data_IF_496099503189
#
_entry.id   IF_496099503189
#
_cell.length_a   1.000
_cell.length_b   1.000
_cell.length_c   1.000
_cell.angle_alpha   90.00
_cell.angle_beta   90.00
_cell.angle_gamma   90.00
#
_symmetry.space_group_name_H-M   'P 1'
#
loop_
_entity.id
_entity.type
_entity.pdbx_description
1 polymer ?
#
# COMPACT_ATOMS: atom_id res chain seq x y z
N UNK A 1 -20.34 -3.57 -3.02
CA UNK A 1 -18.65 -3.47 -3.16
C UNK A 1 -19.01 -1.95 -3.81
N UNK A 2 -19.76 -1.70 -4.99
CA UNK A 2 -19.27 -0.94 -6.10
C UNK A 2 -19.56 0.72 -5.19
N UNK A 3 -20.62 1.12 -4.34
CA UNK A 3 -21.20 2.20 -3.71
C UNK A 3 -19.45 2.48 -3.05
N UNK A 4 -18.75 1.88 -1.92
CA UNK A 4 -17.83 1.56 -1.04
C UNK A 4 -16.54 2.52 -2.27
N UNK A 5 -16.16 1.46 -3.13
CA UNK A 5 -15.23 1.75 -4.44
C UNK A 5 -15.50 2.59 -5.14
N UNK A 6 -16.72 3.78 -5.40
CA UNK A 6 -16.79 4.48 -6.27
C UNK A 6 -16.50 5.59 -4.87
N UNK A 7 -16.98 6.06 -3.76
CA UNK A 7 -16.69 6.53 -2.89
C UNK A 7 -15.17 6.61 -2.82
N UNK A 8 -14.44 5.90 -2.34
CA UNK A 8 -13.02 5.65 -2.28
C UNK A 8 -12.42 6.63 -3.45
N UNK A 9 -12.43 5.79 -4.50
CA UNK A 9 -11.63 5.87 -5.67
C UNK A 9 -12.11 7.66 -6.30
N UNK A 10 -13.01 8.10 -6.23
CA UNK A 10 -13.54 9.67 -6.44
C UNK A 10 -12.69 10.40 -4.82
N UNK A 11 -12.39 10.17 -4.17
CA UNK A 11 -11.80 10.85 -2.72
C UNK A 11 -10.55 10.57 -3.01
N UNK A 12 -10.10 9.57 -3.41
CA UNK A 12 -8.32 9.56 -3.77
C UNK A 12 -8.51 10.56 -4.60
N UNK A 13 -8.99 9.90 -6.50
CA UNK A 13 -8.65 11.01 -7.00
C UNK A 13 -8.91 12.91 -6.64
N UNK A 14 -9.80 13.06 -5.95
CA UNK A 14 -9.87 14.65 -5.16
C UNK A 14 -8.26 14.99 -4.44
N UNK A 15 -8.24 13.78 -4.22
CA UNK A 15 -6.88 13.95 -2.73
C UNK A 15 -5.88 14.33 -3.55
N UNK A 16 -5.37 13.62 -4.71
CA UNK A 16 -4.58 13.71 -5.70
C UNK A 16 -4.25 14.76 -6.73
N UNK A 17 -5.68 15.39 -7.67
CA UNK A 17 -5.78 16.80 -7.84
C UNK A 17 -5.29 17.84 -6.75
N UNK A 18 -5.59 18.01 -5.49
CA UNK A 18 -5.42 18.91 -4.67
C UNK A 18 -3.93 18.92 -3.55
N UNK A 19 -2.74 17.64 -4.59
CA UNK A 19 -1.72 17.91 -3.84
C UNK A 19 -1.87 17.14 -2.39
N UNK A 20 -2.24 16.53 -2.15
CA UNK A 20 -2.31 16.05 -0.81
C UNK A 20 -1.26 14.77 -0.12
N UNK A 21 -1.01 13.77 -1.36
CA UNK A 21 0.10 13.15 -1.93
C UNK A 21 1.29 13.62 -2.10
N UNK A 22 1.27 15.02 -1.81
CA UNK A 22 3.03 15.19 -2.22
C UNK A 22 3.89 16.41 -0.94
N UNK A 23 2.95 16.06 0.17
CA UNK A 23 3.22 16.40 1.47
C UNK A 23 4.42 16.01 2.14
N UNK A 24 5.63 16.31 2.26
CA UNK A 24 6.92 16.13 3.27
C UNK A 24 6.71 15.71 4.89
N UNK A 25 6.84 14.37 5.08
CA UNK A 25 8.00 14.04 6.18
C UNK A 25 7.58 14.96 7.46
N UNK A 26 6.07 15.16 8.67
CA UNK A 26 6.27 15.96 9.59
C UNK A 26 5.89 15.15 10.28
N UNK A 27 5.90 14.42 11.51
CA UNK A 27 5.38 14.31 12.38
C UNK A 27 4.12 13.59 12.27
N UNK A 28 3.11 13.48 11.99
CA UNK A 28 1.74 12.65 11.46
C UNK A 28 1.17 12.41 10.08
N UNK A 29 0.92 11.03 9.71
CA UNK A 29 0.40 11.09 8.39
C UNK A 29 -0.99 11.79 8.47
N UNK A 30 -1.05 12.77 7.79
CA UNK A 30 -2.58 13.09 7.41
C UNK A 30 -3.65 11.85 6.59
N UNK A 31 -4.55 12.47 6.88
CA UNK A 31 -5.85 11.14 6.44
C UNK A 31 -5.84 11.19 4.67
N UNK A 32 -5.17 12.33 4.09
CA UNK A 32 -5.40 12.70 2.41
C UNK A 32 -4.28 12.05 2.21
N UNK A 33 -2.96 11.50 2.77
CA UNK A 33 -1.97 10.62 2.26
C UNK A 33 -1.82 9.43 2.94
N UNK A 34 -2.60 9.27 4.07
CA UNK A 34 -2.91 7.80 4.30
C UNK A 34 -3.88 7.29 2.97
N UNK A 35 -4.96 7.88 2.93
CA UNK A 35 -5.93 7.46 1.66
C UNK A 35 -5.28 7.29 0.27
N UNK A 36 -4.27 7.81 0.30
CA UNK A 36 -3.69 8.19 -1.27
C UNK A 36 -2.13 7.20 -1.10
N UNK A 37 -1.87 7.19 -0.21
CA UNK A 37 -0.38 6.05 0.09
C UNK A 37 -1.18 4.11 -0.14
N UNK A 38 -2.21 4.09 0.25
CA UNK A 38 -3.30 2.77 0.58
C UNK A 38 -3.40 2.74 -0.60
N UNK A 39 -4.28 3.53 -1.34
CA UNK A 39 -4.87 3.66 -3.13
C UNK A 39 -4.44 3.52 -3.73
N UNK A 40 -3.10 4.07 -3.91
CA UNK A 40 -2.06 4.14 -4.59
C UNK A 40 -1.55 2.58 -4.96
N UNK A 41 -0.62 2.13 -3.86
CA UNK A 41 0.35 0.73 -3.56
C UNK A 41 -0.96 -0.45 -4.09
N UNK A 42 -1.97 -0.15 -3.36
CA UNK A 42 -3.53 -1.20 -4.04
C UNK A 42 -3.35 -1.50 -5.23
N UNK A 43 -3.10 -0.21 -6.30
CA UNK A 43 -3.25 0.02 -7.27
C UNK A 43 -2.13 -1.13 -7.98
N UNK A 44 -0.40 -0.51 -7.23
CA UNK A 44 0.22 -0.50 -8.00
C UNK A 44 0.79 -2.44 -7.42
N UNK A 45 0.47 -2.36 -6.75
CA UNK A 45 0.79 -4.33 -6.30
C UNK A 45 -0.22 -4.77 -7.12
N UNK A 46 -1.70 -4.85 -7.30
CA UNK A 46 -2.77 -5.37 -8.22
C UNK A 46 -2.42 -5.55 -9.52
N UNK A 47 -1.13 -4.66 -10.20
CA UNK A 47 -0.67 -4.50 -10.97
C UNK A 47 0.32 -5.60 -11.40
N UNK A 48 1.52 -5.48 -10.52
CA UNK A 48 2.63 -5.96 -11.06
C UNK A 48 3.32 -6.83 -9.08
N UNK A 49 2.38 -7.22 -8.39
CA UNK A 49 2.95 -7.73 -7.33
C UNK A 49 3.73 -7.12 -5.85
N UNK A 50 3.88 -7.23 -5.38
CA UNK A 50 5.29 -6.88 -4.17
C UNK A 50 6.13 -6.88 -4.46
N UNK A 51 7.03 -7.82 -5.56
CA UNK A 51 7.99 -7.59 -6.25
C UNK A 51 8.42 -5.77 -6.66
N UNK A 52 7.28 -5.95 -7.22
CA UNK A 52 7.47 -4.70 -8.74
C UNK A 52 6.96 -3.47 -7.66
N UNK A 53 6.03 -3.06 -6.48
CA UNK A 53 5.50 -2.42 -5.64
C UNK A 53 7.12 -1.83 -4.91
N UNK A 54 7.59 -2.80 -4.10
CA UNK A 54 8.29 -2.66 -3.14
C UNK A 54 10.04 -2.34 -4.12
N UNK A 55 10.57 -2.58 -5.22
CA UNK A 55 11.43 -2.50 -6.57
C UNK A 55 10.82 -0.98 -6.67
N UNK A 56 9.93 -0.37 -6.74
CA UNK A 56 9.61 1.19 -7.02
C UNK A 56 9.82 2.25 -5.85
N UNK A 57 9.36 1.54 -4.94
CA UNK A 57 9.31 2.70 -3.81
C UNK A 57 10.59 3.12 -3.33
N UNK A 58 11.21 2.43 -3.16
CA UNK A 58 12.74 2.22 -2.66
C UNK A 58 12.95 1.98 -1.08
N UNK A 59 14.24 2.05 -0.17
CA UNK A 59 14.26 1.56 1.42
C UNK A 59 13.77 2.54 2.15
N UNK A 60 13.07 3.55 2.08
CA UNK A 60 12.74 4.62 3.06
C UNK A 60 11.57 4.62 2.99
N UNK A 61 10.01 4.13 2.31
CA UNK A 61 8.66 4.48 2.33
C UNK A 61 8.24 3.07 2.78
N UNK A 62 8.73 1.91 2.81
CA UNK A 62 8.25 1.18 3.18
C UNK A 62 7.25 0.93 4.43
N UNK A 63 8.17 1.25 5.92
CA UNK A 63 6.94 1.88 6.60
C UNK A 63 6.17 2.73 6.53
N UNK A 64 6.42 3.47 6.14
CA UNK A 64 5.00 4.71 5.93
C UNK A 64 4.03 4.13 5.24
N UNK A 65 3.99 2.94 3.88
CA UNK A 65 3.29 2.45 3.45
C UNK A 65 2.54 1.45 4.30
N UNK A 66 3.05 0.65 5.03
CA UNK A 66 2.40 -0.40 6.30
C UNK A 66 1.89 0.21 7.16
N UNK A 67 2.44 1.44 7.56
CA UNK A 67 1.82 1.90 9.02
C UNK A 67 0.58 2.55 8.52
N UNK A 68 0.43 3.29 7.08
CA UNK A 68 -0.79 3.72 6.14
C UNK A 68 -1.55 2.79 6.12
N UNK A 69 -1.72 1.38 5.90
CA UNK A 69 -2.39 0.54 6.19
C UNK A 69 -3.31 0.15 7.43
N UNK A 70 -2.36 0.44 8.76
CA UNK A 70 -2.91 0.00 9.99
C UNK A 70 -3.59 1.01 10.12
N UNK A 71 -3.74 2.66 10.18
CA UNK A 71 -4.18 3.72 10.53
C UNK A 71 -5.11 3.89 9.16
N UNK A 72 -5.11 2.97 8.45
CA UNK A 72 -6.81 2.95 7.75
C UNK A 72 -7.80 2.16 8.08
N UNK A 73 -7.07 1.20 9.39
CA UNK A 73 -7.90 0.25 9.84
C UNK A 73 -7.73 -1.62 9.21
N UNK A 74 -7.01 -1.72 8.50
CA UNK A 74 -6.28 -2.55 8.19
C UNK A 74 -5.31 -3.31 8.23
N UNK A 75 -5.21 -4.13 9.20
CA UNK A 75 -3.77 -4.40 10.10
C UNK A 75 -3.75 -5.68 9.72
N UNK A 76 -4.39 -6.48 9.28
CA UNK A 76 -3.79 -7.17 8.68
C UNK A 76 -3.40 -7.71 7.22
N UNK A 77 -3.83 -6.30 6.33
CA UNK A 77 -3.35 -6.42 5.26
C UNK A 77 -1.77 -5.55 5.10
N UNK A 78 -1.57 -4.79 6.27
CA UNK A 78 -0.67 -4.10 6.78
C UNK A 78 0.50 -5.32 7.73
N UNK A 79 -0.04 -6.25 8.30
CA UNK A 79 1.09 -7.30 8.64
C UNK A 79 1.49 -8.46 6.99
N UNK A 80 0.48 -8.51 6.24
CA UNK A 80 0.97 -9.51 5.35
C UNK A 80 1.62 -8.11 4.36
N UNK A 81 1.68 -7.15 4.26
CA UNK A 81 2.95 -6.18 3.60
C UNK A 81 4.13 -5.92 4.27
N UNK A 82 4.52 -5.99 5.65
CA UNK A 82 5.38 -5.90 6.55
C UNK A 82 6.14 -7.58 6.17
N UNK A 83 5.46 -8.73 6.18
CA UNK A 83 5.47 -9.64 5.95
C UNK A 83 6.29 -10.30 4.48
N UNK A 84 6.04 -9.39 3.38
CA UNK A 84 6.78 -9.09 2.38
C UNK A 84 7.19 -8.40 1.84
N UNK A 85 7.20 -7.46 2.76
CA UNK A 85 8.68 -6.80 2.66
C UNK A 85 9.72 -7.15 3.08
N UNK A 86 9.90 -8.46 4.45
CA UNK A 86 10.97 -8.92 4.91
C UNK A 86 11.25 -10.16 3.89
N UNK A 87 10.68 -10.79 3.18
CA UNK A 87 11.16 -11.88 2.34
C UNK A 87 11.43 -10.71 1.03
N UNK A 88 10.97 -9.68 0.76
CA UNK A 88 11.80 -8.91 -0.72
C UNK A 88 13.30 -8.45 -0.04
N UNK A 89 13.13 -7.83 1.24
CA UNK A 89 14.32 -7.08 1.66
C UNK A 89 15.86 -8.82 2.00
N UNK A 90 14.80 -10.05 2.26
CA UNK A 90 15.95 -10.74 2.59
C UNK A 90 16.54 -10.87 1.45
N UNK A 91 15.92 -11.32 0.19
CA UNK A 91 15.84 -11.83 -0.97
C UNK A 91 17.13 -10.93 -1.77
N UNK A 92 16.80 -9.40 -1.70
CA UNK A 92 17.61 -8.44 -2.21
C UNK A 92 19.19 -8.59 -1.62
N UNK A 93 18.91 -8.63 -0.45
CA UNK A 93 20.36 -8.64 0.23
C UNK A 93 21.21 -9.84 -0.19
N UNK A 94 20.33 -11.03 -0.66
CA UNK A 94 20.98 -12.54 -0.90
C UNK A 94 21.75 -12.09 -2.29
N UNK A 95 21.29 -11.14 -3.33
CA UNK A 95 21.73 -11.52 -4.85
C UNK A 95 22.98 -10.32 -4.71
N UNK A 96 23.97 -10.41 -6.00
CA UNK A 96 24.49 -9.77 -6.64
C UNK A 96 24.43 -8.24 -6.99
N UNK A 97 23.02 -8.26 -7.35
CA UNK A 97 22.02 -7.43 -8.68
C UNK A 97 21.00 -7.21 -7.50
N UNK A 98 20.96 -6.61 -6.39
CA UNK A 98 19.96 -6.09 -5.95
C UNK A 98 18.81 -5.07 -6.05
N UNK A 99 19.78 -4.17 -7.27
CA UNK A 99 18.64 -3.18 -8.09
C UNK A 99 17.98 -4.14 -9.43
N UNK A 100 18.35 -5.23 -9.99
CA UNK A 100 17.32 -5.82 -10.57
C UNK A 100 16.34 -6.94 -9.88
N UNK A 101 14.77 -6.26 -10.14
CA UNK A 101 14.20 -7.10 -9.32
C UNK A 101 13.48 -7.92 -9.82
N UNK A 102 13.67 -8.47 -11.04
CA UNK A 102 13.83 -10.09 -12.28
C UNK A 102 14.34 -10.54 -11.18
N UNK A 103 15.71 -10.74 -11.06
CA UNK A 103 17.36 -11.22 -9.91
C UNK A 103 16.51 -11.58 -8.76
N UNK A 104 16.41 -10.44 -8.10
CA UNK A 104 15.80 -10.44 -6.39
C UNK A 104 14.16 -10.92 -7.21
N UNK A 105 12.95 -10.93 -7.58
CA UNK A 105 11.91 -12.10 -7.67
C UNK A 105 12.47 -13.53 -7.79
N UNK A 106 12.96 -14.20 -8.50
CA UNK A 106 13.42 -15.47 -8.69
C UNK A 106 14.30 -15.43 -7.19
N UNK A 107 14.56 -14.69 -6.27
CA UNK A 107 14.69 -15.70 -4.84
C UNK A 107 13.91 -15.71 -3.66
N UNK A 108 12.97 -14.88 -4.39
CA UNK A 108 11.31 -15.03 -3.84
C UNK A 108 11.12 -16.25 -3.42
N UNK A 109 10.81 -16.24 -1.84
CA UNK A 109 10.18 -18.37 -1.75
C UNK A 109 8.52 -18.49 -2.22
N UNK A 110 8.35 -19.35 -1.98
CA UNK A 110 6.92 -19.87 -1.81
C UNK A 110 5.78 -18.78 -0.90
N UNK A 111 6.26 -18.58 -0.22
CA UNK A 111 5.66 -17.94 0.81
C UNK A 111 5.25 -16.55 0.59
N UNK A 112 5.47 -15.93 -0.36
CA UNK A 112 6.01 -14.78 -1.55
C UNK A 112 4.44 -14.59 -1.86
N UNK A 113 4.44 -15.60 -2.40
CA UNK A 113 2.97 -15.90 -3.63
C UNK A 113 1.65 -16.18 -2.51
N UNK A 114 2.25 -17.32 -1.83
CA UNK A 114 0.74 -17.09 -0.79
C UNK A 114 0.38 -15.80 0.59
N UNK A 115 1.55 -14.83 0.29
CA UNK A 115 0.93 -13.50 0.80
C UNK A 115 0.31 -12.58 -0.57
N UNK A 116 0.96 -12.92 -1.65
CA UNK A 116 0.19 -12.44 -2.85
C UNK A 116 -1.05 -12.85 -2.52
N UNK A 117 -1.43 -14.24 -2.52
CA UNK A 117 -2.88 -14.54 -2.74
C UNK A 117 -3.77 -14.10 -1.60
N UNK A 118 -3.17 -14.04 -0.36
CA UNK A 118 -4.25 -13.82 0.82
C UNK A 118 -4.45 -11.90 0.74
N UNK A 119 -3.40 -11.42 -0.06
CA UNK A 119 -3.68 -9.83 -0.32
C UNK A 119 -4.48 -9.46 -1.11
N UNK A 120 -4.91 -9.90 -2.34
CA UNK A 120 -5.55 -10.43 -3.54
C UNK A 120 -6.98 -10.78 -2.74
N UNK A 121 -7.41 -11.52 -2.05
CA UNK A 121 -8.26 -12.34 -1.32
C UNK A 121 -9.03 -11.36 -0.34
N UNK A 122 -8.50 -10.25 -0.02
CA UNK A 122 -8.44 -9.05 1.11
C UNK A 122 -9.39 -7.95 0.47
N UNK A 123 -9.05 -7.65 -1.15
CA UNK A 123 -9.61 -6.40 -1.60
C UNK A 123 -10.92 -6.20 -1.22
N UNK A 124 -11.65 -7.23 -0.40
CA UNK A 124 -13.45 -6.44 -0.27
C UNK A 124 -13.11 -5.84 1.11
N UNK A 125 -12.13 -6.74 1.54
CA UNK A 125 -11.94 -5.55 3.42
C UNK A 125 -11.20 -4.66 3.27
N UNK A 126 -10.35 -4.05 2.07
CA UNK A 126 -9.43 -3.25 2.11
C UNK A 126 -10.37 -2.21 1.51
N UNK A 127 -11.07 -2.44 0.60
CA UNK A 127 -12.16 -1.23 -0.07
C UNK A 127 -13.57 -0.98 1.05
N UNK A 128 -13.55 -1.80 2.05
CA UNK A 128 -14.47 -1.61 3.32
C UNK A 128 -14.26 -0.69 4.74
N UNK A 129 -12.60 -0.89 4.28
CA UNK A 129 -11.90 0.27 5.24
C UNK A 129 -11.55 1.12 5.29
N UNK A 130 -11.35 1.61 3.55
CA UNK A 130 -10.70 2.71 3.03
C UNK A 130 -12.26 3.56 3.08
N UNK A 131 -13.09 2.96 2.86
CA UNK A 131 -14.54 4.29 2.86
C UNK A 131 -14.72 3.91 3.80
N UNK A 132 -14.98 3.35 5.59
CA UNK A 132 -15.00 3.98 6.96
C UNK A 132 -14.04 4.68 7.13
N UNK A 133 -12.93 4.87 6.67
CA UNK A 133 -11.71 5.59 6.97
C UNK A 133 -12.16 7.09 6.23
N UNK A 134 -12.44 7.04 5.36
CA UNK A 134 -13.19 8.44 4.10
C UNK A 134 -14.44 8.75 5.58
N UNK A 135 -15.23 8.08 5.90
CA UNK A 135 -16.55 8.73 6.54
C UNK A 135 -15.78 8.81 7.87
N UNK A 136 -15.39 8.37 8.55
CA UNK A 136 -14.97 9.02 9.79
C UNK A 136 -14.12 10.05 10.16
N UNK A 137 -12.97 10.89 8.61
CA UNK A 137 -12.47 11.79 8.65
C UNK A 137 -13.03 13.43 7.66
N UNK A 138 -14.36 13.18 7.82
CA UNK A 138 -15.11 14.17 6.74
C UNK A 138 -14.14 15.18 6.34
N UNK A 139 -13.65 16.05 7.17
CA UNK A 139 -13.22 17.45 6.91
C UNK A 139 -12.05 16.93 6.89
N UNK A 140 -11.78 15.99 6.55
CA UNK A 140 -10.13 16.13 5.66
C UNK A 140 -9.92 16.09 4.62
N UNK A 141 -11.69 15.48 3.80
CA UNK A 141 -11.87 15.10 2.40
C UNK A 141 -12.51 16.33 2.08
N UNK A 142 -13.63 16.79 2.43
CA UNK A 142 -14.22 17.95 2.42
C UNK A 142 -13.24 18.91 2.26
N UNK A 143 -13.28 19.79 1.14
CA UNK A 143 -12.60 20.85 0.83
C UNK A 143 -12.92 21.37 -0.92
#
# INVERSE_FOLDING_TARGET
MDADYNLVNKTFCDCVDRGQHKRRFFSKLKPGTVLCEVWHSFGLIGNGGFHNFFGGIGKRRERQFIQSYDIMGAPKIAGLMEEAYQLFDQARRSVDEPEDIDVVRKRCDSRMTEIERDYYGSESELVRAAAQYVRANPSSFSG
#
